data_IF_367756716745
#
_entry.id   IF_367756716745
#
_cell.length_a   1.000
_cell.length_b   1.000
_cell.length_c   1.000
_cell.angle_alpha   90.00
_cell.angle_beta   90.00
_cell.angle_gamma   90.00
#
_symmetry.space_group_name_H-M   'P 1'
#
loop_
_entity.id
_entity.type
_entity.pdbx_description
1 polymer ?
#
# COMPACT_ATOMS: atom_id res chain seq x y z
N UNK A 1 -29.95 21.87 -19.85
CA UNK A 1 -29.03 20.24 -19.88
C UNK A 1 -28.38 20.62 -18.85
N UNK A 2 -28.02 19.73 -17.64
CA UNK A 2 -27.68 19.48 -16.53
C UNK A 2 -26.28 19.09 -16.60
N UNK A 3 -25.47 19.43 -15.74
CA UNK A 3 -24.10 19.23 -15.32
C UNK A 3 -23.84 18.75 -14.08
N UNK A 4 -22.88 17.81 -13.90
CA UNK A 4 -22.44 17.40 -12.93
C UNK A 4 -21.21 17.48 -12.79
N UNK A 5 -20.97 17.74 -11.61
CA UNK A 5 -19.29 18.00 -10.73
C UNK A 5 -19.18 17.02 -9.90
N UNK A 6 -18.52 15.71 -10.22
CA UNK A 6 -17.77 14.60 -9.35
C UNK A 6 -16.43 14.93 -9.02
N UNK A 7 -15.65 14.35 -7.92
CA UNK A 7 -14.26 14.62 -7.20
C UNK A 7 -13.74 13.61 -8.12
N UNK A 8 -12.18 13.96 -8.35
CA UNK A 8 -11.60 13.73 -9.54
C UNK A 8 -10.69 12.53 -8.96
N UNK A 9 -10.74 12.05 -7.53
CA UNK A 9 -9.79 11.41 -6.77
C UNK A 9 -10.21 10.41 -5.94
N UNK A 10 -10.78 9.09 -6.34
CA UNK A 10 -11.18 8.30 -5.29
C UNK A 10 -9.84 6.82 -5.27
N UNK A 11 -9.50 6.98 -4.33
CA UNK A 11 -8.80 5.98 -3.55
C UNK A 11 -9.41 6.06 -2.48
N UNK A 12 -10.16 4.49 -2.31
CA UNK A 12 -10.46 4.59 -1.06
C UNK A 12 -9.72 2.56 -0.74
N UNK A 13 -9.44 2.93 1.26
CA UNK A 13 -8.88 1.85 1.30
C UNK A 13 -9.73 0.48 1.36
N UNK A 14 -9.29 -0.80 1.32
CA UNK A 14 -10.07 -1.97 1.48
C UNK A 14 -10.76 -1.80 3.40
N UNK A 15 -12.10 -1.78 3.22
CA UNK A 15 -12.86 -2.40 3.98
C UNK A 15 -13.19 -0.30 4.88
N UNK A 16 -12.84 0.42 4.32
CA UNK A 16 -13.45 1.75 4.43
C UNK A 16 -14.66 1.52 4.33
N UNK A 17 -15.46 3.04 4.49
CA UNK A 17 -16.88 3.20 4.18
C UNK A 17 -16.64 4.43 3.34
N UNK A 18 -17.34 3.94 2.03
CA UNK A 18 -17.22 5.12 0.50
C UNK A 18 -18.79 5.54 0.37
N UNK A 19 -18.68 6.32 0.54
CA UNK A 19 -20.01 7.64 -0.05
C UNK A 19 -20.07 7.84 -1.19
N UNK A 20 -20.97 7.26 -2.01
CA UNK A 20 -20.96 7.98 -3.57
C UNK A 20 -21.74 9.47 -4.00
N UNK A 21 -22.08 10.04 -2.64
CA UNK A 21 -22.40 11.36 -3.33
C UNK A 21 -21.69 12.41 -2.57
N UNK A 22 -20.62 11.40 -1.66
CA UNK A 22 -19.47 12.98 -0.96
C UNK A 22 -19.14 13.82 -1.81
N UNK A 23 -19.57 15.44 -2.48
CA UNK A 23 -18.87 16.20 -2.72
C UNK A 23 -19.21 16.19 -4.19
N UNK A 24 -20.39 15.52 -4.43
CA UNK A 24 -21.08 15.36 -5.94
C UNK A 24 -22.09 16.65 -6.03
N UNK A 25 -22.09 17.27 -6.90
CA UNK A 25 -23.36 18.22 -7.21
C UNK A 25 -23.39 18.48 -8.78
N UNK A 26 -24.70 18.93 -8.83
CA UNK A 26 -25.52 19.11 -10.34
C UNK A 26 -26.14 20.87 -10.41
N UNK A 27 -26.19 20.54 -11.50
CA UNK A 27 -26.94 22.13 -11.35
C UNK A 27 -27.49 22.22 -13.20
N UNK A 28 -28.48 22.84 -13.60
CA UNK A 28 -28.91 23.14 -14.85
C UNK A 28 -29.28 24.67 -15.07
N UNK A 29 -29.28 25.60 -15.77
CA UNK A 29 -29.57 26.49 -16.28
C UNK A 29 -30.82 27.79 -16.20
N UNK A 30 -31.41 26.59 -15.88
CA UNK A 30 -33.26 26.82 -15.87
C UNK A 30 -33.57 26.12 -14.40
N UNK A 31 -32.94 24.90 -14.24
CA UNK A 31 -33.96 24.69 -12.97
C UNK A 31 -32.95 24.73 -11.47
N UNK A 32 -31.70 25.14 -11.84
CA UNK A 32 -30.64 25.78 -10.60
C UNK A 32 -29.74 24.74 -9.69
N UNK A 33 -29.88 24.16 -9.03
CA UNK A 33 -29.63 23.28 -8.45
C UNK A 33 -30.27 21.99 -8.33
N UNK A 34 -29.76 20.89 -8.66
CA UNK A 34 -30.61 19.42 -9.14
C UNK A 34 -29.60 18.27 -8.61
N UNK A 35 -28.71 18.44 -7.53
CA UNK A 35 -27.79 17.74 -6.57
C UNK A 35 -28.62 16.64 -6.17
N UNK A 36 -30.01 16.94 -6.04
CA UNK A 36 -30.98 15.91 -4.99
C UNK A 36 -31.78 15.23 -6.09
N UNK A 37 -31.38 15.37 -7.07
CA UNK A 37 -32.33 14.48 -8.45
C UNK A 37 -31.05 13.74 -8.79
N UNK A 38 -29.50 13.61 -8.25
CA UNK A 38 -28.82 12.58 -8.98
C UNK A 38 -29.00 11.52 -8.19
N UNK A 39 -29.09 10.60 -9.32
CA UNK A 39 -29.35 9.28 -8.75
C UNK A 39 -27.46 8.10 -9.32
N UNK A 40 -27.76 7.22 -8.33
CA UNK A 40 -26.28 6.51 -8.66
C UNK A 40 -26.55 4.93 -8.85
N UNK A 41 -26.22 4.48 -9.73
CA UNK A 41 -26.63 2.90 -10.12
C UNK A 41 -24.99 2.23 -9.85
N UNK A 42 -24.57 1.27 -9.31
CA UNK A 42 -23.79 0.40 -8.78
C UNK A 42 -23.52 0.36 -7.26
N UNK A 43 -22.49 0.09 -6.73
CA UNK A 43 -22.12 -0.14 -5.77
C UNK A 43 -20.66 -0.23 -5.72
N UNK A 44 -19.87 0.14 -4.68
CA UNK A 44 -18.21 -0.16 -4.37
C UNK A 44 -18.23 -0.95 -3.34
N UNK A 45 -17.92 -2.19 -3.30
CA UNK A 45 -17.68 -3.10 -2.70
C UNK A 45 -16.15 -3.15 -2.06
N UNK A 46 -16.18 -2.27 -0.96
CA UNK A 46 -14.62 -1.82 -0.40
C UNK A 46 -14.35 -2.90 0.37
N UNK A 47 -14.41 -4.36 0.32
CA UNK A 47 -14.21 -5.36 0.44
C UNK A 47 -12.64 -6.19 -0.41
N UNK A 48 -13.17 -5.58 -1.94
CA UNK A 48 -12.50 -5.74 -2.81
C UNK A 48 -11.83 -5.21 -3.71
N UNK A 49 -10.54 -5.29 -3.44
CA UNK A 49 -9.38 -4.48 -3.87
C UNK A 49 -9.68 -4.28 -5.86
N UNK A 50 -8.92 -3.19 -6.25
CA UNK A 50 -8.59 -2.80 -7.45
C UNK A 50 -10.27 -1.83 -7.88
N UNK A 51 -9.78 -1.52 -9.15
CA UNK A 51 -10.77 -0.81 -9.78
C UNK A 51 -12.27 -1.28 -10.35
N UNK A 52 -13.45 -0.47 -9.60
CA UNK A 52 -14.65 -0.50 -9.60
C UNK A 52 -15.03 0.59 -10.30
N UNK A 53 -16.96 0.51 -10.58
CA UNK A 53 -17.71 1.79 -11.74
C UNK A 53 -18.65 1.83 -10.63
N UNK A 54 -19.26 2.81 -10.42
CA UNK A 54 -20.40 3.64 -10.61
C UNK A 54 -20.45 4.66 -11.61
N UNK A 55 -21.97 4.49 -11.78
CA UNK A 55 -22.59 5.58 -12.72
C UNK A 55 -23.89 6.49 -12.10
N UNK A 56 -23.19 7.54 -11.99
CA UNK A 56 -24.20 8.46 -12.14
C UNK A 56 -24.98 8.95 -12.96
N UNK A 57 -26.65 9.47 -12.67
CA UNK A 57 -27.25 10.06 -13.13
C UNK A 57 -28.18 10.73 -13.01
N UNK A 58 -28.22 12.26 -13.84
CA UNK A 58 -29.34 13.19 -13.76
C UNK A 58 -30.16 13.83 -14.33
N UNK A 59 -31.12 14.43 -14.52
CA UNK A 59 -32.31 14.74 -15.36
C UNK A 59 -33.19 15.98 -14.62
N UNK A 60 -33.12 17.63 -15.57
CA UNK A 60 -34.24 18.00 -15.71
C UNK A 60 -35.58 18.29 -15.71
N UNK A 61 -35.99 19.47 -15.27
CA UNK A 61 -37.05 19.07 -15.75
C UNK A 61 -37.76 18.89 -17.20
N UNK A 62 -37.37 19.52 -18.03
CA UNK A 62 -37.17 19.41 -19.55
C UNK A 62 -37.12 17.97 -20.30
N UNK A 63 -36.47 17.37 -19.04
CA UNK A 63 -36.08 15.35 -19.50
C UNK A 63 -34.62 15.65 -20.39
N UNK A 64 -33.92 16.54 -20.25
CA UNK A 64 -32.63 16.60 -20.98
C UNK A 64 -31.82 15.66 -19.34
N UNK A 65 -30.98 14.67 -20.06
CA UNK A 65 -30.11 14.07 -18.84
C UNK A 65 -28.73 14.18 -19.38
N UNK A 66 -27.66 14.03 -18.14
CA UNK A 66 -26.19 13.52 -18.11
C UNK A 66 -25.98 12.63 -17.27
N UNK A 67 -24.97 11.51 -17.98
CA UNK A 67 -24.84 10.13 -17.05
C UNK A 67 -23.26 10.61 -17.20
N UNK A 68 -22.35 10.05 -16.06
CA UNK A 68 -20.75 10.37 -15.86
C UNK A 68 -20.62 8.78 -14.73
N UNK A 69 -19.57 7.91 -15.40
CA UNK A 69 -19.40 7.25 -15.13
C UNK A 69 -17.84 7.13 -14.81
N UNK A 70 -17.34 6.95 -13.17
CA UNK A 70 -16.54 7.35 -12.40
C UNK A 70 -16.32 6.22 -11.47
N UNK A 71 -14.53 6.00 -11.94
CA UNK A 71 -13.88 4.81 -11.02
C UNK A 71 -13.51 5.05 -10.03
N UNK A 72 -13.01 3.90 -9.14
CA UNK A 72 -13.25 4.11 -7.77
C UNK A 72 -12.30 3.03 -7.48
N UNK A 73 -10.80 3.10 -7.46
CA UNK A 73 -9.82 2.42 -6.82
C UNK A 73 -9.67 2.08 -5.79
N UNK A 74 -10.43 0.62 -5.37
CA UNK A 74 -10.19 0.17 -3.48
C UNK A 74 -8.56 -0.76 -3.73
N UNK A 75 -7.72 0.34 -3.32
CA UNK A 75 -6.37 0.16 -2.48
C UNK A 75 -7.13 -1.04 -1.14
N UNK A 76 -5.32 -1.77 -1.74
CA UNK A 76 -5.59 -2.61 -0.36
C UNK A 76 -4.62 -2.14 0.58
N UNK A 77 -4.88 -2.38 1.86
CA UNK A 77 -4.79 -1.71 2.93
C UNK A 77 -3.56 -2.16 3.38
N UNK A 78 -3.56 -4.02 2.85
CA UNK A 78 -2.43 -4.91 3.13
C UNK A 78 -1.29 -4.33 2.00
N UNK A 79 -1.13 -2.91 1.75
CA UNK A 79 0.25 -2.43 1.61
C UNK A 79 0.72 -2.56 3.23
N UNK A 80 0.37 -2.81 4.06
CA UNK A 80 0.47 -2.79 5.75
C UNK A 80 1.95 -2.62 5.84
N UNK A 81 2.56 -1.65 6.14
CA UNK A 81 4.25 -1.58 6.44
C UNK A 81 5.10 -2.75 6.60
N UNK A 82 5.73 -3.03 5.44
CA UNK A 82 6.61 -4.05 6.20
C UNK A 82 7.22 -4.38 6.49
N UNK A 83 7.90 -5.54 7.64
CA UNK A 83 8.00 -5.59 9.09
C UNK A 83 9.47 -5.00 8.61
N UNK A 84 10.15 -4.19 10.02
CA UNK A 84 11.04 -3.34 10.18
C UNK A 84 12.03 -4.02 10.32
N UNK A 85 13.18 -4.25 9.74
CA UNK A 85 14.48 -5.00 9.56
C UNK A 85 15.44 -3.91 10.66
N UNK A 86 16.23 -4.51 11.61
CA UNK A 86 17.45 -3.71 12.36
C UNK A 86 18.19 -4.25 12.35
N UNK A 87 19.68 -3.35 12.68
CA UNK A 87 20.68 -3.63 13.23
C UNK A 87 21.79 -4.43 11.99
N UNK A 88 21.49 -3.78 10.78
CA UNK A 88 22.19 -4.42 9.38
C UNK A 88 23.00 -3.10 9.07
N UNK A 89 23.76 -3.08 9.61
CA UNK A 89 25.05 -2.35 9.10
C UNK A 89 26.68 -3.04 8.89
N UNK A 90 26.97 -2.26 8.08
CA UNK A 90 27.91 -3.28 7.02
C UNK A 90 29.47 -2.81 8.41
N UNK A 91 30.05 -4.03 8.89
CA UNK A 91 31.05 -4.54 9.38
C UNK A 91 32.30 -4.68 9.32
N UNK A 92 33.25 -4.54 9.80
CA UNK A 92 34.89 -5.00 9.54
C UNK A 92 35.34 -5.86 10.84
N UNK A 93 35.84 -7.55 10.40
CA UNK A 93 36.20 -7.64 11.03
C UNK A 93 37.77 -8.28 10.77
N UNK A 94 38.65 -8.55 11.54
CA UNK A 94 39.85 -9.44 11.70
C UNK A 94 39.56 -10.98 10.73
N UNK A 95 41.03 -11.20 10.13
CA UNK A 95 40.97 -12.63 9.49
C UNK A 95 40.66 -13.62 10.58
N UNK A 96 40.22 -14.36 10.33
CA UNK A 96 40.19 -15.86 11.25
C UNK A 96 38.97 -14.99 12.50
N UNK A 97 38.64 -13.86 13.07
CA UNK A 97 37.43 -13.48 14.01
C UNK A 97 36.96 -14.51 14.08
N UNK A 98 35.90 -15.06 14.81
CA UNK A 98 34.74 -15.42 14.83
C UNK A 98 33.30 -14.28 15.24
N UNK A 99 32.44 -14.75 14.16
CA UNK A 99 31.07 -13.57 14.16
C UNK A 99 30.35 -14.29 14.09
N UNK A 100 29.16 -14.21 14.78
CA UNK A 100 27.77 -14.17 14.32
C UNK A 100 26.76 -13.77 13.15
N UNK A 101 26.38 -14.00 12.41
CA UNK A 101 25.60 -12.99 11.73
C UNK A 101 24.63 -12.65 12.05
N UNK A 102 23.98 -13.06 13.02
CA UNK A 102 22.53 -12.94 13.55
C UNK A 102 22.58 -11.38 14.35
N UNK A 103 23.82 -11.68 15.08
CA UNK A 103 24.05 -10.59 16.04
C UNK A 103 23.63 -9.38 16.28
N UNK A 104 22.88 -8.86 16.87
CA UNK A 104 22.68 -7.76 17.11
C UNK A 104 21.21 -7.13 15.76
N UNK A 105 20.75 -8.30 15.01
CA UNK A 105 19.77 -8.58 14.22
C UNK A 105 18.40 -8.40 14.44
N UNK A 106 17.80 -7.82 14.68
CA UNK A 106 16.28 -7.81 14.77
C UNK A 106 15.24 -7.76 13.68
N UNK A 107 14.41 -8.21 13.69
CA UNK A 107 12.76 -7.65 12.74
C UNK A 107 11.82 -7.32 13.67
N UNK A 108 10.63 -6.84 13.56
CA UNK A 108 9.34 -6.39 14.32
C UNK A 108 8.38 -6.37 12.51
N UNK A 109 7.03 -6.56 12.75
CA UNK A 109 5.83 -6.22 12.41
C UNK A 109 5.30 -4.93 12.82
N UNK A 110 4.55 -4.73 11.74
CA UNK A 110 4.28 -3.15 12.48
C UNK A 110 3.10 -2.88 13.76
N UNK A 111 2.84 -4.20 14.51
CA UNK A 111 2.51 -4.11 15.61
C UNK A 111 3.44 -4.51 16.76
N UNK A 112 4.77 -4.82 16.32
CA UNK A 112 5.80 -4.89 17.31
C UNK A 112 5.82 -5.91 17.48
N UNK A 113 4.93 -6.70 17.21
CA UNK A 113 5.50 -8.43 17.08
C UNK A 113 7.29 -8.76 16.89
N UNK A 114 7.69 -9.41 17.50
CA UNK A 114 9.24 -9.51 17.47
C UNK A 114 9.13 -10.96 16.82
N UNK A 115 10.21 -10.96 15.08
CA UNK A 115 10.07 -11.46 14.11
C UNK A 115 11.53 -12.42 13.58
N UNK A 116 12.26 -12.01 14.94
CA UNK A 116 13.82 -11.58 14.74
C UNK A 116 14.64 -13.31 14.47
N UNK A 117 13.26 -14.10 14.75
CA UNK A 117 13.33 -16.09 14.97
C UNK A 117 13.49 -16.35 13.05
N UNK A 118 12.37 -15.40 12.51
CA UNK A 118 11.81 -15.57 11.18
C UNK A 118 12.96 -14.90 10.05
N UNK A 119 13.85 -14.52 10.64
CA UNK A 119 14.92 -13.94 9.79
C UNK A 119 15.35 -14.72 9.18
N UNK A 120 15.63 -14.77 7.73
CA UNK A 120 16.57 -15.59 6.29
C UNK A 120 17.55 -14.84 6.28
N UNK A 121 18.88 -15.43 6.19
CA UNK A 121 19.98 -14.96 5.25
C UNK A 121 20.33 -15.20 3.54
N UNK A 122 21.07 -14.87 3.11
CA UNK A 122 21.93 -15.25 2.00
C UNK A 122 23.01 -14.80 1.85
N UNK A 123 24.36 -15.44 1.00
CA UNK A 123 25.74 -15.36 0.76
C UNK A 123 26.09 -15.82 1.72
N UNK A 124 27.67 -16.40 1.56
CA UNK A 124 28.62 -17.11 2.46
C UNK A 124 29.71 -15.90 2.43
N UNK A 125 30.20 -15.73 4.10
CA UNK A 125 31.49 -14.94 4.15
C UNK A 125 32.73 -15.99 4.66
N UNK A 126 33.61 -16.07 4.24
CA UNK A 126 34.95 -16.67 4.56
C UNK A 126 35.47 -16.02 5.56
N UNK A 127 35.69 -15.90 6.73
CA UNK A 127 36.61 -15.22 8.08
C UNK A 127 38.02 -15.51 7.22
N UNK A 128 38.34 -16.51 6.87
CA UNK A 128 40.29 -16.72 6.62
C UNK A 128 40.43 -16.14 5.54
N UNK A 129 39.55 -15.43 4.71
CA UNK A 129 40.10 -14.94 3.65
C UNK A 129 39.70 -13.38 3.82
N UNK A 130 40.92 -12.57 3.67
CA UNK A 130 40.41 -10.81 3.31
C UNK A 130 39.95 -11.06 1.92
N UNK A 131 38.95 -9.85 2.48
CA UNK A 131 38.16 -9.32 1.56
C UNK A 131 36.48 -9.14 1.56
N UNK A 132 35.68 -8.38 1.13
CA UNK A 132 34.29 -7.96 1.16
C UNK A 132 33.80 -8.88 1.10
N UNK A 133 32.73 -9.31 1.54
CA UNK A 133 31.48 -9.94 1.34
C UNK A 133 30.27 -9.52 1.67
N UNK A 134 29.32 -9.89 0.83
CA UNK A 134 28.05 -9.21 0.36
C UNK A 134 26.90 -10.10 1.58
N UNK A 135 26.31 -9.75 2.48
CA UNK A 135 24.98 -10.82 3.15
C UNK A 135 23.66 -10.12 2.80
N UNK A 136 22.61 -11.09 2.46
CA UNK A 136 21.27 -10.54 2.36
C UNK A 136 20.58 -11.01 3.64
N UNK A 137 19.74 -10.35 3.95
CA UNK A 137 18.76 -10.54 5.34
C UNK A 137 17.53 -10.68 4.58
N UNK A 138 16.17 -11.41 4.79
CA UNK A 138 15.04 -11.04 4.51
C UNK A 138 13.98 -11.65 5.67
N UNK A 139 12.75 -11.44 5.93
CA UNK A 139 11.61 -11.58 6.96
C UNK A 139 10.20 -11.48 6.46
N UNK A 140 9.82 -12.41 6.60
CA UNK A 140 8.20 -12.37 6.01
C UNK A 140 7.45 -12.07 7.35
N UNK A 141 6.42 -11.00 7.58
CA UNK A 141 5.29 -11.74 8.33
C UNK A 141 4.52 -12.31 7.92
N UNK A 142 3.48 -12.56 9.03
CA UNK A 142 2.06 -14.07 8.95
C UNK A 142 1.00 -13.30 7.72
N UNK A 143 1.07 -12.01 7.05
CA UNK A 143 0.25 -11.50 6.16
C UNK A 143 1.04 -11.48 4.38
N UNK A 144 2.26 -11.95 4.22
CA UNK A 144 2.92 -11.97 3.41
C UNK A 144 4.07 -11.08 3.31
N UNK A 145 3.91 -9.91 4.26
CA UNK A 145 4.54 -8.77 3.83
C UNK A 145 6.43 -8.95 3.73
N UNK A 146 7.16 -8.77 3.26
CA UNK A 146 8.33 -9.24 3.03
C UNK A 146 9.23 -7.67 3.11
N UNK A 147 10.36 -7.72 3.75
CA UNK A 147 11.52 -7.15 4.30
C UNK A 147 12.93 -7.32 3.58
N UNK A 148 13.54 -6.79 3.01
CA UNK A 148 14.90 -7.38 2.88
C UNK A 148 15.95 -6.35 2.88
N UNK A 149 17.31 -6.57 3.11
CA UNK A 149 18.27 -5.50 3.46
C UNK A 149 19.52 -6.05 3.28
N UNK A 150 20.93 -6.11 2.85
CA UNK A 150 21.79 -6.54 3.15
C UNK A 150 23.11 -5.49 4.01
N UNK A 151 24.37 -6.42 4.22
CA UNK A 151 25.32 -5.90 4.52
C UNK A 151 26.34 -6.19 3.81
N UNK A 152 27.60 -5.28 4.13
CA UNK A 152 29.05 -5.99 3.44
C UNK A 152 29.40 -5.72 4.81
N UNK A 153 30.78 -7.27 4.87
CA UNK A 153 31.83 -7.83 5.84
C UNK A 153 32.65 -7.65 5.30
N UNK A 154 33.36 -7.03 5.84
CA UNK A 154 35.03 -6.86 5.55
C UNK A 154 36.12 -7.03 5.88
N UNK A 155 36.88 -8.60 5.65
CA UNK A 155 37.77 -9.47 6.48
C UNK A 155 39.33 -8.86 5.90
N UNK A 156 39.77 -8.23 6.89
CA UNK A 156 41.14 -7.47 6.92
C UNK A 156 42.18 -8.24 7.58
#
# INVERSE_FOLDING_TARGET
MPIITVPTKDLVYQGDHFDPMKGVKASDKKDGDITDKVTVKGDIDTSKTGLQYITYHVKDSDGYYYTYKRGVYVNDADLAPNPELSGIKDITIKKGQEFDLLKDVKAKDKSGKDLTSDIVTSGEVDTNKPGKYKVGYAVSDTDGHISAEGRTITVK
#
